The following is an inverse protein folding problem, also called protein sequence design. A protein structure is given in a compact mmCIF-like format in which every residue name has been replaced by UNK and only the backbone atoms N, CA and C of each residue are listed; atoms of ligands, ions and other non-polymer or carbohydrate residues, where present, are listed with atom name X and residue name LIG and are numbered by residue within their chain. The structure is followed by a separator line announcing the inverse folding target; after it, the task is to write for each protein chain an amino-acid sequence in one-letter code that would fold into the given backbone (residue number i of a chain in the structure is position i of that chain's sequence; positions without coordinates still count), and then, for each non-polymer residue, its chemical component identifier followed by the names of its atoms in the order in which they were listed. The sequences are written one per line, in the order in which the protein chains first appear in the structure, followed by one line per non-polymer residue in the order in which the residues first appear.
data_IF_418150345676
#
_entry.id   IF_418150345676
#
_cell.length_a   1.000
_cell.length_b   1.000
_cell.length_c   1.000
_cell.angle_alpha   90.00
_cell.angle_beta   90.00
_cell.angle_gamma   90.00
#
_symmetry.space_group_name_H-M   'P 1'
#
loop_
_entity.id
_entity.type
_entity.pdbx_description
1 polymer ?
#
# COMPACT_ATOMS: atom_id res chain seq x y z
N UNK A 1 -8.41 -30.16 19.33
CA UNK A 1 -9.38 -30.19 18.40
C UNK A 1 -9.02 -29.50 17.04
N UNK A 2 -8.50 -30.08 16.02
CA UNK A 2 -7.74 -30.11 14.64
C UNK A 2 -8.80 -28.95 14.07
N UNK A 3 -8.71 -27.70 13.68
CA UNK A 3 -8.92 -27.14 12.96
C UNK A 3 -8.62 -27.21 11.36
N UNK A 4 -9.30 -28.33 10.45
CA UNK A 4 -8.93 -28.80 9.26
C UNK A 4 -9.16 -27.13 8.82
N UNK A 5 -7.82 -26.86 7.77
CA UNK A 5 -8.60 -25.72 6.93
C UNK A 5 -9.14 -26.82 5.81
N UNK A 6 -10.45 -26.24 5.71
CA UNK A 6 -11.11 -26.47 4.60
C UNK A 6 -10.54 -25.39 3.30
N UNK A 7 -10.34 -25.94 2.81
CA UNK A 7 -10.20 -25.34 1.48
C UNK A 7 -11.23 -24.28 0.93
N UNK A 8 -10.30 -22.75 1.58
CA UNK A 8 -11.45 -22.01 1.23
C UNK A 8 -11.38 -21.66 -0.48
N UNK A 9 -11.97 -21.97 -1.01
CA UNK A 9 -12.08 -21.47 -2.23
C UNK A 9 -12.66 -19.54 -2.20
N UNK A 10 -11.79 -18.54 -2.72
CA UNK A 10 -12.51 -17.55 -2.76
C UNK A 10 -12.84 -17.27 -4.39
N UNK A 11 -14.03 -17.19 -4.10
CA UNK A 11 -14.47 -17.55 -5.63
C UNK A 11 -14.13 -15.80 -6.22
N UNK A 12 -14.42 -14.49 -5.63
CA UNK A 12 -14.27 -13.72 -6.06
C UNK A 12 -13.17 -12.38 -4.94
N UNK A 13 -12.24 -11.60 -5.92
CA UNK A 13 -11.89 -10.99 -4.57
C UNK A 13 -12.28 -9.66 -5.72
N UNK A 14 -13.13 -8.83 -4.85
CA UNK A 14 -13.52 -7.44 -4.77
C UNK A 14 -12.07 -6.68 -4.34
N UNK A 15 -12.32 -5.10 -5.01
CA UNK A 15 -11.39 -4.23 -4.71
C UNK A 15 -12.27 -3.05 -4.88
N UNK A 16 -12.14 -2.31 -3.82
CA UNK A 16 -12.98 -0.88 -3.36
C UNK A 16 -12.30 -0.02 -3.13
N UNK A 17 -11.92 1.26 -3.98
CA UNK A 17 -10.95 2.41 -3.38
C UNK A 17 -11.82 3.58 -2.71
N UNK A 18 -11.49 4.10 -1.73
CA UNK A 18 -12.38 4.73 -0.69
C UNK A 18 -11.86 6.01 -1.30
N UNK A 19 -13.41 6.91 -1.63
CA UNK A 19 -13.55 8.29 -2.45
C UNK A 19 -13.79 8.90 -1.62
N UNK A 20 -14.12 10.49 -1.54
CA UNK A 20 -14.95 11.43 -0.95
C UNK A 20 -16.48 10.86 -1.14
N UNK A 21 -16.93 11.47 -0.13
CA UNK A 21 -18.34 11.24 -0.65
C UNK A 21 -19.08 9.63 -0.19
N UNK A 22 -18.16 8.70 0.14
CA UNK A 22 -18.41 7.30 0.95
C UNK A 22 -18.87 7.57 1.99
N UNK A 23 -19.88 7.16 2.59
CA UNK A 23 -20.92 7.18 3.36
C UNK A 23 -20.06 6.47 4.74
N UNK A 24 -19.32 5.55 4.91
CA UNK A 24 -18.72 5.02 5.79
C UNK A 24 -17.48 5.96 6.42
N UNK A 25 -16.88 7.04 5.27
CA UNK A 25 -15.80 8.11 5.55
C UNK A 25 -16.60 9.23 6.22
N UNK A 26 -17.80 9.31 5.54
CA UNK A 26 -18.68 10.78 5.90
C UNK A 26 -19.37 10.62 7.07
N UNK A 27 -19.92 9.14 7.97
CA UNK A 27 -20.00 8.94 9.16
C UNK A 27 -19.20 8.99 10.42
N UNK A 28 -17.76 8.60 10.02
CA UNK A 28 -16.75 8.44 10.69
C UNK A 28 -16.03 9.95 10.87
N UNK A 29 -16.75 11.23 9.75
CA UNK A 29 -16.64 12.29 9.97
C UNK A 29 -14.83 12.95 9.26
N UNK A 30 -14.65 11.42 8.36
CA UNK A 30 -13.07 11.34 8.27
C UNK A 30 -12.20 11.71 6.53
N UNK A 31 -13.51 11.74 5.73
CA UNK A 31 -13.60 12.31 4.64
C UNK A 31 -12.74 13.35 4.01
N UNK A 32 -11.87 14.20 4.89
CA UNK A 32 -10.89 14.95 4.42
C UNK A 32 -10.10 14.45 4.17
N UNK A 33 -9.64 13.05 5.19
CA UNK A 33 -8.37 12.52 4.60
C UNK A 33 -8.21 11.39 3.17
N UNK A 34 -9.30 11.90 3.03
CA UNK A 34 -9.19 10.95 1.62
C UNK A 34 -8.95 12.24 0.56
N UNK A 35 -7.97 11.75 -0.69
CA UNK A 35 -7.51 12.36 -1.82
C UNK A 35 -8.90 13.27 -2.09
N UNK A 36 -8.71 14.71 -2.81
CA UNK A 36 -9.98 14.88 -3.39
C UNK A 36 -10.13 14.35 -4.99
N UNK A 37 -8.68 13.93 -5.38
CA UNK A 37 -8.80 13.43 -7.23
C UNK A 37 -8.18 12.07 -7.20
N UNK A 38 -8.57 11.24 -7.98
CA UNK A 38 -8.08 10.44 -8.15
C UNK A 38 -6.80 10.47 -8.50
N UNK A 39 -5.63 8.95 -7.49
CA UNK A 39 -3.78 9.69 -8.25
C UNK A 39 -3.86 9.04 -9.49
N UNK A 40 -4.40 8.46 -9.86
CA UNK A 40 -3.94 8.00 -11.45
C UNK A 40 -4.88 8.56 -12.24
N UNK A 41 -5.54 9.44 -12.09
CA UNK A 41 -6.51 9.96 -12.59
C UNK A 41 -5.93 10.12 -14.56
N UNK A 42 -6.37 9.28 -15.58
CA UNK A 42 -6.11 9.20 -16.80
C UNK A 42 -4.50 9.26 -17.51
N UNK A 43 -3.62 8.54 -16.39
CA UNK A 43 -2.67 8.64 -17.06
C UNK A 43 -2.44 7.19 -17.02
N UNK A 44 -1.70 6.79 -18.04
CA UNK A 44 -0.80 5.48 -18.97
C UNK A 44 0.60 5.81 -18.94
N UNK A 45 0.98 4.89 -18.79
CA UNK A 45 2.54 4.34 -18.58
C UNK A 45 2.87 3.38 -19.57
N UNK A 46 3.71 3.61 -20.42
CA UNK A 46 4.52 2.60 -21.79
C UNK A 46 4.96 1.22 -21.16
N UNK A 47 5.97 1.68 -19.63
CA UNK A 47 6.35 0.43 -18.91
C UNK A 47 6.05 0.65 -17.69
N UNK A 48 6.08 -0.56 -16.85
CA UNK A 48 5.76 -0.43 -15.28
C UNK A 48 6.71 -1.54 -14.57
N UNK A 49 7.66 -0.94 -13.66
CA UNK A 49 8.16 -1.86 -12.88
C UNK A 49 7.76 -2.22 -11.48
N UNK A 50 6.89 -3.37 -11.31
CA UNK A 50 6.20 -3.67 -9.81
C UNK A 50 7.59 -4.88 -9.60
N UNK A 51 8.30 -3.78 -7.92
CA UNK A 51 8.98 -4.37 -7.38
C UNK A 51 9.06 -5.37 -5.70
N UNK A 52 9.31 -6.26 -5.78
CA UNK A 52 8.72 -7.03 -4.98
C UNK A 52 9.69 -7.23 -3.71
N UNK A 53 9.39 -7.62 -2.63
CA UNK A 53 10.71 -7.28 -1.35
C UNK A 53 11.79 -8.76 -1.22
N UNK A 54 11.98 -9.63 -2.08
CA UNK A 54 12.40 -10.82 -1.98
C UNK A 54 14.29 -10.85 -2.13
N UNK A 55 14.55 -11.80 -1.05
CA UNK A 55 16.03 -11.54 -0.90
C UNK A 55 16.78 -11.98 -2.11
N UNK A 56 16.06 -12.57 -3.35
CA UNK A 56 16.39 -13.22 -4.71
C UNK A 56 16.70 -11.60 -5.51
N UNK A 57 16.86 -10.72 -5.00
CA UNK A 57 17.29 -9.30 -6.06
C UNK A 57 18.67 -8.98 -5.65
N UNK A 58 18.94 -9.52 -4.38
CA UNK A 58 20.60 -9.29 -4.16
C UNK A 58 21.65 -9.77 -4.99
N UNK A 59 22.02 -8.78 -5.17
CA UNK A 59 23.77 -8.92 -6.35
C UNK A 59 22.77 -9.19 -7.95
N UNK A 60 21.65 -8.71 -8.23
CA UNK A 60 20.73 -8.89 -9.73
C UNK A 60 21.38 -8.15 -10.44
N UNK A 61 22.04 -6.49 -9.75
CA UNK A 61 22.13 -5.47 -10.66
C UNK A 61 21.18 -5.18 -11.26
N UNK A 62 19.45 -5.53 -11.38
CA UNK A 62 18.27 -4.20 -11.95
C UNK A 62 18.01 -3.10 -12.04
N UNK A 63 19.04 -2.82 -10.81
CA UNK A 63 18.28 -1.38 -10.56
C UNK A 63 18.07 -0.34 -11.48
N UNK A 64 19.40 -0.35 -12.52
CA UNK A 64 18.92 0.68 -13.87
C UNK A 64 18.02 -0.08 -14.71
N UNK A 65 18.05 -1.09 -14.89
CA UNK A 65 16.59 -1.70 -15.36
C UNK A 65 15.34 -1.14 -14.80
N UNK A 66 15.49 -1.17 -13.49
CA UNK A 66 13.88 -1.12 -12.97
C UNK A 66 13.44 0.57 -12.84
N UNK A 67 14.64 1.55 -13.05
CA UNK A 67 14.91 3.14 -12.67
C UNK A 67 14.37 3.26 -14.44
N UNK A 68 14.71 2.81 -15.28
CA UNK A 68 14.51 2.81 -16.59
C UNK A 68 12.97 2.90 -17.13
N UNK A 69 12.06 2.34 -16.46
CA UNK A 69 10.50 2.13 -17.11
C UNK A 69 9.70 3.47 -16.71
N UNK A 70 8.32 3.89 -16.81
CA UNK A 70 7.97 5.03 -16.84
C UNK A 70 7.19 5.12 -15.58
N UNK A 71 7.15 4.07 -14.77
CA UNK A 71 6.49 3.87 -13.39
C UNK A 71 7.07 2.58 -12.64
N UNK A 72 7.57 3.21 -11.37
CA UNK A 72 8.30 1.59 -10.46
C UNK A 72 7.47 1.86 -9.16
N UNK A 73 6.58 0.78 -8.73
CA UNK A 73 5.86 0.64 -7.43
C UNK A 73 6.81 -0.20 -7.01
N UNK A 74 6.36 -0.15 -5.56
CA UNK A 74 7.19 -0.90 -4.59
C UNK A 74 5.87 -1.08 -3.31
N UNK A 75 6.27 -2.17 -2.68
CA UNK A 75 5.42 -2.94 -1.45
C UNK A 75 6.23 -2.76 -0.08
N UNK A 76 5.34 -2.43 0.47
CA UNK A 76 5.25 -2.08 2.07
C UNK A 76 6.88 -1.30 2.40
N UNK A 77 7.39 -1.61 3.20
CA UNK A 77 9.02 -1.38 3.87
C UNK A 77 10.32 -1.88 3.27
N UNK A 78 10.19 -2.26 1.22
CA UNK A 78 11.47 -2.29 0.72
C UNK A 78 11.71 -0.93 0.65
N UNK A 79 13.30 -1.61 1.16
CA UNK A 79 14.23 -0.03 1.25
C UNK A 79 14.96 -0.02 -0.38
N UNK A 80 15.53 0.97 -0.21
CA UNK A 80 16.39 0.81 -1.44
C UNK A 80 18.14 1.78 -1.28
N UNK A 81 17.95 2.23 -0.21
CA UNK A 81 19.11 2.60 0.53
C UNK A 81 19.82 1.40 0.53
N UNK A 82 21.07 1.52 0.06
CA UNK A 82 22.21 0.28 0.12
C UNK A 82 21.94 -0.64 -0.87
N UNK A 83 20.89 -1.04 -1.48
CA UNK A 83 20.63 -1.68 -2.25
C UNK A 83 20.52 -1.35 -3.94
N UNK A 84 21.13 0.14 -4.18
CA UNK A 84 20.69 0.55 -5.63
C UNK A 84 20.94 0.07 -6.39
N UNK A 85 21.94 -0.78 -6.86
CA UNK A 85 22.16 -1.58 -7.59
C UNK A 85 21.84 -2.62 -7.97
N UNK A 86 20.76 -3.45 -7.36
CA UNK A 86 19.76 -4.09 -7.26
C UNK A 86 18.74 -3.80 -7.75
N UNK A 87 17.95 -3.07 -6.62
CA UNK A 87 16.81 -2.76 -6.74
C UNK A 87 15.67 -1.18 -7.58
N UNK A 88 17.28 -0.22 -7.53
CA UNK A 88 17.11 0.44 -8.33
C UNK A 88 16.97 2.09 -6.89
N UNK A 89 16.46 3.36 -6.87
CA UNK A 89 16.63 4.05 -6.51
C UNK A 89 15.21 5.08 -6.50
N UNK A 90 14.58 4.61 -7.43
CA UNK A 90 12.74 5.48 -8.09
C UNK A 90 11.78 4.96 -7.06
N UNK A 91 10.74 5.41 -6.95
CA UNK A 91 10.07 5.03 -6.45
C UNK A 91 8.95 6.41 -6.78
N UNK A 92 7.67 5.55 -7.11
CA UNK A 92 6.32 6.50 -7.82
C UNK A 92 5.50 6.14 -7.07
N UNK A 93 4.95 4.82 -7.15
CA UNK A 93 3.76 4.45 -6.16
C UNK A 93 4.38 3.38 -5.18
N UNK A 94 3.89 3.55 -3.54
CA UNK A 94 4.18 2.18 -2.63
C UNK A 94 2.91 2.17 -2.12
N UNK A 95 2.53 0.51 -2.53
CA UNK A 95 1.40 -0.14 -1.55
C UNK A 95 1.87 -0.39 -0.13
N UNK A 96 1.38 -0.15 0.92
CA UNK A 96 1.70 -0.49 2.61
C UNK A 96 0.75 -0.99 2.95
N UNK A 97 0.60 -1.94 3.60
CA UNK A 97 -0.17 -2.58 4.08
C UNK A 97 -0.24 -1.81 5.49
N UNK A 98 -1.51 -1.30 6.49
CA UNK A 98 -1.97 -0.61 7.54
C UNK A 98 -0.69 -1.43 8.37
N UNK A 99 -0.36 -2.58 8.52
CA UNK A 99 -0.06 -3.26 9.95
C UNK A 99 1.20 -3.02 10.17
N UNK A 100 1.32 -2.25 8.91
CA UNK A 100 3.55 -1.81 8.25
C UNK A 100 3.53 -0.52 9.08
N UNK A 101 2.48 0.17 9.46
CA UNK A 101 2.44 1.99 9.27
C UNK A 101 2.08 1.90 10.95
N UNK A 102 1.92 0.91 11.30
CA UNK A 102 1.30 0.39 12.87
C UNK A 102 2.89 0.57 13.68
N UNK A 103 4.09 0.11 13.34
CA UNK A 103 5.09 -0.68 13.74
C UNK A 103 5.70 0.33 14.17
N UNK A 104 6.13 1.30 15.08
CA UNK A 104 7.21 1.98 15.47
C UNK A 104 8.94 1.54 14.96
N UNK A 105 8.90 0.58 14.77
CA UNK A 105 10.32 0.57 14.06
C UNK A 105 10.58 0.89 12.74
N UNK A 106 9.25 0.62 12.05
CA UNK A 106 9.63 1.66 10.57
C UNK A 106 9.22 3.17 10.62
N UNK A 107 9.89 3.66 12.03
CA UNK A 107 9.86 5.29 11.85
C UNK A 107 9.14 6.04 11.04
N UNK A 108 7.70 5.77 10.72
CA UNK A 108 6.67 6.35 9.98
C UNK A 108 6.61 7.17 10.29
N UNK A 109 6.78 8.15 11.44
CA UNK A 109 6.48 9.33 12.08
C UNK A 109 7.47 10.35 12.29
N UNK A 110 8.65 9.97 11.81
CA UNK A 110 9.80 10.30 11.92
C UNK A 110 10.14 11.15 10.56
N UNK A 111 10.86 12.25 11.07
CA UNK A 111 11.07 12.81 10.03
C UNK A 111 12.33 12.45 9.20
N UNK A 112 12.55 12.48 7.57
CA UNK A 112 13.33 11.94 6.97
C UNK A 112 13.35 10.66 7.14
N UNK A 113 11.45 9.92 7.13
CA UNK A 113 11.55 8.31 7.24
C UNK A 113 11.05 8.35 5.80
N UNK A 114 11.16 7.18 4.83
CA UNK A 114 10.94 6.43 3.72
C UNK A 114 9.77 6.48 3.52
N UNK A 115 8.82 6.70 4.24
CA UNK A 115 7.34 7.29 4.58
C UNK A 115 7.13 8.40 3.89
N UNK A 116 8.05 10.07 4.11
CA UNK A 116 7.69 11.20 4.05
C UNK A 116 8.36 11.59 2.72
N UNK A 117 8.48 10.87 1.49
CA UNK A 117 8.67 11.36 0.42
C UNK A 117 7.56 12.19 -0.34
N UNK A 118 8.14 13.24 -0.64
CA UNK A 118 6.78 14.40 -1.28
C UNK A 118 6.89 13.61 -2.73
N UNK A 119 7.76 12.88 -3.54
CA UNK A 119 7.63 12.60 -4.90
C UNK A 119 7.02 11.30 -5.42
N UNK A 120 6.57 10.10 -3.84
CA UNK A 120 6.32 9.11 -3.82
C UNK A 120 4.18 9.35 -2.82
N UNK A 121 3.75 8.48 -3.93
CA UNK A 121 2.01 8.33 -3.86
C UNK A 121 2.52 7.32 -3.07
N UNK A 122 2.12 7.34 -1.77
CA UNK A 122 1.06 6.07 -0.96
C UNK A 122 -0.37 5.48 -1.06
N UNK A 123 -0.29 4.24 -1.27
CA UNK A 123 -1.78 3.52 -1.36
C UNK A 123 -1.84 2.65 -0.18
N UNK A 124 -2.24 3.09 0.93
CA UNK A 124 -2.90 2.24 1.95
C UNK A 124 -3.58 0.90 1.81
N UNK A 125 -3.40 -0.05 2.14
CA UNK A 125 -4.61 -1.38 1.65
C UNK A 125 -4.77 -1.94 3.19
N UNK A 126 -6.07 -2.52 3.68
CA UNK A 126 -6.58 -3.14 4.46
C UNK A 126 -7.15 -4.69 3.56
N UNK A 127 -7.18 -5.71 4.67
CA UNK A 127 -8.29 -6.55 4.45
C UNK A 127 -9.51 -6.51 5.25
N UNK A 128 -10.55 -6.76 4.32
CA UNK A 128 -11.74 -7.16 5.35
C UNK A 128 -12.22 -8.75 5.54
N UNK A 129 -12.70 -8.88 6.57
CA UNK A 129 -12.99 -10.34 6.82
C UNK A 129 -14.07 -11.05 5.40
N UNK A 130 -13.85 -12.04 5.07
CA UNK A 130 -14.76 -12.52 3.86
C UNK A 130 -16.22 -12.46 4.41
N UNK A 131 -16.80 -11.93 2.80
CA UNK A 131 -18.35 -11.58 2.75
C UNK A 131 -18.64 -10.26 3.07
N UNK A 132 -17.44 -9.27 4.49
CA UNK A 132 -17.70 -8.03 4.22
C UNK A 132 -17.99 -6.95 3.36
N UNK A 133 -19.00 -6.54 3.42
CA UNK A 133 -19.46 -4.91 2.64
C UNK A 133 -18.37 -3.98 3.08
N UNK A 134 -18.10 -2.96 2.60
CA UNK A 134 -17.32 -1.75 2.82
C UNK A 134 -18.05 -0.83 3.91
N UNK A 135 -19.00 -0.58 4.01
CA UNK A 135 -19.50 -0.38 4.90
C UNK A 135 -19.71 -0.67 6.04
N UNK A 136 -19.81 -2.10 5.75
CA UNK A 136 -19.79 -2.74 7.53
C UNK A 136 -17.89 -3.04 7.98
N UNK A 137 -17.36 -2.72 6.95
CA UNK A 137 -16.16 -3.05 7.32
C UNK A 137 -15.28 -2.02 7.99
N UNK A 138 -15.88 -0.28 7.46
CA UNK A 138 -15.83 0.61 8.08
C UNK A 138 -16.14 1.26 9.23
N UNK A 139 -16.67 0.53 9.70
CA UNK A 139 -17.10 1.07 11.08
C UNK A 139 -17.09 -0.53 12.27
N UNK A 140 -16.57 -1.54 11.59
CA UNK A 140 -16.37 -2.69 12.34
C UNK A 140 -14.80 -2.37 12.73
N UNK A 141 -13.89 -1.87 12.42
CA UNK A 141 -12.83 -1.80 12.45
C UNK A 141 -12.59 -0.97 14.04
N UNK A 142 -12.14 -2.06 14.52
CA UNK A 142 -11.79 -1.41 16.06
C UNK A 142 -10.66 -0.52 15.98
N UNK A 143 -10.00 0.50 17.04
CA UNK A 143 -9.48 1.40 17.46
C UNK A 143 -7.90 1.60 16.59
N UNK A 144 -8.10 0.82 15.23
CA UNK A 144 -6.82 0.57 14.27
C UNK A 144 -6.61 2.34 13.70
N UNK A 145 -7.59 2.98 13.50
CA UNK A 145 -7.88 4.04 13.21
C UNK A 145 -7.44 5.46 13.74
N UNK A 146 -6.88 4.98 14.84
CA UNK A 146 -6.70 6.22 15.87
C UNK A 146 -5.24 6.07 15.98
N UNK A 147 -4.22 5.75 15.19
CA UNK A 147 -2.86 5.95 15.00
C UNK A 147 -2.58 6.33 13.56
N UNK A 148 -3.01 6.46 12.58
CA UNK A 148 -2.85 6.37 11.01
C UNK A 148 -3.75 7.59 10.23
N UNK A 149 -4.74 7.70 11.37
CA UNK A 149 -5.01 9.30 10.76
C UNK A 149 -5.15 10.40 12.04
#
# INVERSE_FOLDING_TARGET
MSRTLQNMVIPQLYFYYAKKGDSGFLKLKKEHLLPSKPFLNNMKFKTCALVGNSGSLIGSNLGGFIDSHDLVIRLNHAKTAGYKDDVGCRTDIRFVNSLVLKKKKYKYFFPNSMYQSKETTYVTFEVSRFNQGFINWTITQKPIHRQIF
#
